data_IF_893559005834
#
_entry.id   IF_893559005834
#
_cell.length_a   1.000
_cell.length_b   1.000
_cell.length_c   1.000
_cell.angle_alpha   90.00
_cell.angle_beta   90.00
_cell.angle_gamma   90.00
#
_symmetry.space_group_name_H-M   'P 1'
#
loop_
_entity.id
_entity.type
_entity.pdbx_description
1 polymer ?
#
# COMPACT_ATOMS: atom_id res chain seq x y z
N UNK A 1 -7.66 10.80 -16.71
CA UNK A 1 -8.32 9.66 -15.63
C UNK A 1 -8.55 9.34 -14.79
N UNK A 2 -9.87 10.13 -14.56
CA UNK A 2 -10.93 10.57 -13.75
C UNK A 2 -12.08 8.63 -14.24
N UNK A 3 -11.72 8.16 -14.83
CA UNK A 3 -12.63 6.84 -14.99
C UNK A 3 -12.36 5.01 -14.32
N UNK A 4 -10.79 5.13 -13.75
CA UNK A 4 -10.14 3.89 -13.86
C UNK A 4 -10.01 3.58 -12.25
N UNK A 5 -9.90 5.22 -11.29
CA UNK A 5 -9.68 4.58 -10.02
C UNK A 5 -10.78 4.10 -8.83
N UNK A 6 -11.68 3.42 -9.68
CA UNK A 6 -12.78 3.01 -8.89
C UNK A 6 -12.79 1.49 -7.77
N UNK A 7 -11.66 1.03 -7.60
CA UNK A 7 -11.41 -0.26 -6.57
C UNK A 7 -10.85 0.90 -5.75
N UNK A 8 -11.21 -0.18 -4.15
CA UNK A 8 -10.69 -0.08 -3.01
C UNK A 8 -9.80 -0.80 -3.05
N UNK A 9 -8.39 -0.18 -2.05
CA UNK A 9 -7.16 -0.85 -1.37
C UNK A 9 -7.28 -0.77 0.25
N UNK A 10 -6.90 -1.83 0.94
CA UNK A 10 -6.66 -1.46 2.02
C UNK A 10 -4.88 -1.65 2.49
N UNK A 11 -4.40 -0.35 2.94
CA UNK A 11 -3.27 -0.51 3.49
C UNK A 11 -2.99 -0.95 4.70
N UNK A 12 -1.87 -1.65 5.28
CA UNK A 12 -1.61 -1.62 6.38
C UNK A 12 -0.33 -1.02 6.74
N UNK A 13 -0.49 0.25 7.27
CA UNK A 13 1.30 0.95 7.71
C UNK A 13 1.65 0.48 8.79
N UNK A 14 2.88 0.36 8.64
CA UNK A 14 3.83 -0.31 9.70
C UNK A 14 4.43 1.13 10.57
N UNK A 15 4.07 0.88 12.19
CA UNK A 15 4.67 2.00 13.04
C UNK A 15 5.41 1.23 14.12
N UNK A 16 6.62 1.65 14.72
CA UNK A 16 7.43 1.46 15.25
C UNK A 16 7.15 1.57 16.99
N UNK A 17 6.49 0.74 17.75
CA UNK A 17 6.28 1.54 18.80
C UNK A 17 7.59 1.10 19.91
N UNK A 18 7.67 2.44 20.63
CA UNK A 18 9.19 2.72 21.39
C UNK A 18 9.40 1.74 22.61
N UNK A 19 7.97 1.96 22.89
CA UNK A 19 7.57 1.30 24.78
C UNK A 19 7.57 -0.36 24.76
N UNK A 20 7.24 -0.84 23.29
CA UNK A 20 7.67 -2.60 22.97
C UNK A 20 8.24 -2.90 22.39
N UNK A 21 8.71 -1.81 21.19
CA UNK A 21 10.02 -2.26 20.94
C UNK A 21 9.95 -3.07 19.45
N UNK A 22 8.42 -2.83 19.38
CA UNK A 22 7.88 -3.92 17.72
C UNK A 22 7.02 -3.05 17.05
N UNK A 23 6.80 -3.73 15.97
CA UNK A 23 6.21 -2.97 14.86
C UNK A 23 4.35 -3.26 15.21
N UNK A 24 3.85 -2.10 15.04
CA UNK A 24 2.22 -2.33 14.70
C UNK A 24 2.04 -1.84 13.75
N UNK A 25 0.81 -2.37 12.85
CA UNK A 25 0.56 -2.55 11.96
C UNK A 25 -0.86 -1.50 11.71
N UNK A 26 -0.94 -0.11 11.16
CA UNK A 26 -2.46 0.52 11.14
C UNK A 26 -3.09 0.57 9.96
N UNK A 27 -4.14 0.22 10.17
CA UNK A 27 -5.16 -0.15 8.33
C UNK A 27 -5.44 1.00 7.76
N UNK A 28 -5.47 1.34 6.95
CA UNK A 28 -6.57 2.48 6.20
C UNK A 28 -6.91 1.83 5.04
N UNK A 29 -8.27 2.32 4.61
CA UNK A 29 -8.90 1.82 3.47
C UNK A 29 -9.06 3.08 2.45
N UNK A 30 -8.47 2.86 1.27
CA UNK A 30 -8.34 3.92 0.29
C UNK A 30 -9.56 3.71 -0.85
N UNK A 31 -10.64 4.41 -1.10
CA UNK A 31 -11.30 4.19 -2.06
C UNK A 31 -11.25 4.69 -3.43
N UNK A 32 -10.27 5.22 -3.86
CA UNK A 32 -10.04 5.71 -5.21
C UNK A 32 -8.70 4.99 -5.39
N UNK A 33 -8.90 3.73 -5.75
CA UNK A 33 -7.33 3.01 -6.01
C UNK A 33 -7.60 2.69 -7.44
N UNK A 34 -6.85 2.04 -8.58
CA UNK A 34 -6.63 0.87 -9.63
C UNK A 34 -5.88 -0.05 -9.04
N UNK A 35 -5.90 -1.81 -9.62
CA UNK A 35 -4.67 -2.38 -9.06
C UNK A 35 -4.90 -3.23 -10.06
N UNK A 36 -3.59 -3.49 -10.78
CA UNK A 36 -3.39 -4.28 -12.21
C UNK A 36 -2.22 -5.31 -11.24
N UNK A 37 -2.85 -6.57 -11.41
CA UNK A 37 -2.05 -7.63 -11.46
C UNK A 37 -0.77 -8.12 -13.17
N UNK A 38 0.42 -7.69 -12.92
CA UNK A 38 1.09 -7.61 -13.53
C UNK A 38 2.09 -8.79 -13.52
N UNK A 39 1.83 -10.03 -14.78
CA UNK A 39 2.42 -11.16 -14.53
C UNK A 39 3.77 -11.16 -15.69
N UNK A 40 4.65 -10.71 -15.00
CA UNK A 40 6.07 -10.74 -15.34
C UNK A 40 6.16 -12.20 -15.59
N UNK A 41 7.17 -12.83 -17.35
CA UNK A 41 7.02 -14.23 -17.46
C UNK A 41 8.67 -13.50 -16.84
N UNK A 42 9.43 -14.13 -15.68
CA UNK A 42 11.15 -14.25 -15.52
C UNK A 42 11.55 -15.82 -16.66
N UNK A 43 12.15 -15.29 -17.57
CA UNK A 43 13.16 -16.46 -17.87
C UNK A 43 14.18 -16.49 -17.29
N UNK A 44 13.96 -16.91 -15.88
CA UNK A 44 15.55 -17.01 -15.17
C UNK A 44 15.64 -18.74 -15.80
N UNK A 45 16.66 -19.35 -15.94
CA UNK A 45 16.70 -20.38 -16.46
C UNK A 45 16.66 -21.55 -15.44
N UNK A 46 15.55 -21.58 -14.74
CA UNK A 46 14.89 -22.71 -13.78
C UNK A 46 13.62 -22.87 -13.23
N UNK A 47 12.77 -22.17 -14.50
CA UNK A 47 11.59 -22.10 -15.00
C UNK A 47 10.93 -21.17 -14.50
N UNK A 48 9.55 -21.05 -14.75
CA UNK A 48 8.07 -19.97 -14.67
C UNK A 48 8.34 -19.57 -12.94
N UNK A 49 8.94 -18.93 -12.64
CA UNK A 49 8.37 -18.51 -11.31
C UNK A 49 7.64 -16.97 -11.77
N UNK A 50 6.16 -17.15 -11.48
CA UNK A 50 5.41 -16.09 -12.09
C UNK A 50 5.62 -15.07 -10.97
N UNK A 51 6.10 -14.04 -11.13
CA UNK A 51 6.57 -13.27 -10.25
C UNK A 51 4.99 -12.46 -9.31
N UNK A 52 4.14 -12.15 -8.87
CA UNK A 52 2.95 -11.90 -8.88
C UNK A 52 3.25 -10.29 -8.25
N UNK A 53 3.94 -9.60 -9.52
CA UNK A 53 3.69 -7.83 -9.19
C UNK A 53 2.38 -7.63 -9.45
N UNK A 54 2.18 -6.39 -8.58
CA UNK A 54 0.98 -5.81 -8.22
C UNK A 54 1.16 -4.54 -8.67
N UNK A 55 1.06 -3.72 -9.56
CA UNK A 55 0.70 -2.38 -10.01
C UNK A 55 -0.29 -1.22 -9.00
N UNK A 56 0.16 -0.45 -8.64
CA UNK A 56 -1.92 0.29 -7.99
C UNK A 56 -1.49 1.40 -8.04
N UNK A 57 -2.32 1.91 -8.16
CA UNK A 57 -2.31 4.03 -8.82
C UNK A 57 -3.33 3.95 -7.91
N UNK A 58 -3.15 5.31 -6.85
CA UNK A 58 -3.65 5.31 -5.52
C UNK A 58 -4.09 6.76 -6.00
N UNK A 59 -5.41 7.66 -6.18
CA UNK A 59 -5.92 8.88 -6.23
C UNK A 59 -4.87 9.80 -5.48
N UNK A 60 -4.40 10.92 -6.05
CA UNK A 60 -3.16 11.90 -4.79
C UNK A 60 -4.03 12.72 -4.57
N UNK A 61 -5.89 12.95 -5.07
CA UNK A 61 -6.74 13.85 -3.74
C UNK A 61 -6.82 13.07 -2.59
N UNK A 62 -6.30 11.87 -2.50
CA UNK A 62 -7.36 11.70 -0.95
C UNK A 62 -6.58 12.20 0.22
N UNK A 63 -7.41 12.40 0.94
CA UNK A 63 -6.82 13.26 2.40
C UNK A 63 -6.10 12.25 3.11
N UNK A 64 -5.34 12.81 4.09
CA UNK A 64 -4.78 12.04 5.22
C UNK A 64 -3.13 11.56 4.98
N UNK A 65 -2.83 11.64 3.67
CA UNK A 65 -1.90 10.78 3.18
C UNK A 65 -0.67 12.16 3.77
N UNK A 66 0.21 11.28 4.42
CA UNK A 66 1.70 12.01 4.76
C UNK A 66 3.09 11.30 3.89
N UNK A 67 4.60 11.57 4.00
CA UNK A 67 5.44 11.17 3.47
C UNK A 67 5.99 9.90 4.26
N UNK A 68 6.61 9.17 4.25
CA UNK A 68 6.98 8.25 5.23
C UNK A 68 8.28 8.95 6.53
N UNK A 69 8.80 9.49 6.10
CA UNK A 69 9.42 10.93 7.15
C UNK A 69 8.88 11.54 8.23
N UNK A 70 7.90 11.72 7.91
CA UNK A 70 6.32 12.45 8.75
C UNK A 70 5.88 11.23 9.73
N UNK A 71 5.60 10.08 8.48
CA UNK A 71 4.40 9.08 9.69
C UNK A 71 5.66 8.46 10.55
N UNK A 72 6.81 8.25 10.15
CA UNK A 72 7.17 8.02 11.30
C UNK A 72 7.83 8.42 12.58
N UNK A 73 7.54 9.92 12.17
CA UNK A 73 7.93 10.96 13.55
C UNK A 73 6.44 11.17 14.29
N UNK A 74 5.71 10.46 14.10
CA UNK A 74 3.90 10.70 14.95
C UNK A 74 3.72 9.47 15.82
N UNK A 75 3.31 10.11 17.10
CA UNK A 75 2.44 9.37 18.07
C UNK A 75 1.77 8.68 17.35
N UNK A 76 1.72 7.27 18.41
CA UNK A 76 0.66 6.09 17.82
C UNK A 76 -0.87 6.88 17.38
N UNK A 77 -0.99 7.80 18.18
CA UNK A 77 -2.44 8.24 17.83
C UNK A 77 -2.89 9.41 16.59
N UNK A 78 -1.42 9.70 16.41
CA UNK A 78 -1.43 10.34 15.38
C UNK A 78 -1.05 10.08 13.98
N UNK A 79 -0.50 8.58 14.24
CA UNK A 79 -0.10 8.01 12.78
C UNK A 79 -1.36 6.78 12.44
N UNK A 80 -2.14 6.60 13.31
CA UNK A 80 -3.95 6.35 13.25
C UNK A 80 -4.69 6.87 12.15
N UNK A 81 -4.31 8.29 12.27
CA UNK A 81 -5.43 9.07 11.47
C UNK A 81 -5.06 9.14 10.04
N UNK A 82 -3.68 8.96 9.53
CA UNK A 82 -2.87 9.23 8.60
C UNK A 82 -3.07 7.84 7.69
N UNK A 83 -2.53 7.79 6.82
CA UNK A 83 -1.99 6.90 6.24
C UNK A 83 -0.20 7.44 5.11
N UNK A 84 0.33 6.52 5.03
CA UNK A 84 1.78 6.41 3.83
C UNK A 84 1.71 5.13 2.85
N UNK A 85 3.05 5.47 2.50
CA UNK A 85 3.10 3.96 1.56
C UNK A 85 4.86 3.80 1.02
N UNK A 86 5.49 3.92 2.06
CA UNK A 86 6.38 2.83 2.48
C UNK A 86 6.86 1.57 2.06
N UNK A 87 8.34 1.35 1.50
CA UNK A 87 8.88 0.09 1.41
C UNK A 87 8.48 -1.01 3.18
N UNK A 88 8.42 -2.43 2.94
CA UNK A 88 7.61 -2.53 3.57
C UNK A 88 6.50 -2.87 4.16
N UNK A 89 5.42 -1.86 4.02
CA UNK A 89 3.80 -1.95 4.19
C UNK A 89 3.35 -2.99 3.15
N UNK A 90 2.26 -3.01 3.87
CA UNK A 90 1.33 -4.29 2.73
C UNK A 90 0.16 -3.68 2.54
N UNK A 91 -0.16 -3.98 0.98
CA UNK A 91 -0.90 -3.75 0.53
C UNK A 91 -2.36 -4.39 0.14
N UNK A 92 -3.40 -4.36 0.80
CA UNK A 92 -4.39 -5.69 -0.09
C UNK A 92 -5.69 -5.18 -1.04
N UNK A 93 -5.71 -5.75 -1.97
CA UNK A 93 -7.10 -5.61 -2.80
C UNK A 93 -8.37 -5.83 -1.93
N UNK A 94 -8.91 -4.40 -2.52
CA UNK A 94 -10.46 -4.71 -1.79
C UNK A 94 -10.55 -3.81 -0.78
N UNK A 95 -11.40 -3.82 0.27
CA UNK A 95 -12.05 -3.57 1.92
C UNK A 95 -11.82 -4.64 2.75
N UNK A 96 -10.47 -4.99 3.36
CA UNK A 96 -10.26 -5.81 4.07
C UNK A 96 -10.65 -5.45 5.57
N UNK A 97 -11.44 -5.93 6.34
CA UNK A 97 -12.00 -5.74 7.77
C UNK A 97 -10.81 -6.14 8.96
N UNK A 98 -9.71 -7.00 8.54
CA UNK A 98 -9.18 -7.18 9.76
C UNK A 98 -8.30 -6.26 10.04
N UNK A 99 -8.37 -6.60 11.83
CA UNK A 99 -6.53 -5.97 12.10
C UNK A 99 -6.17 -7.35 12.41
N UNK A 100 -4.81 -6.57 12.20
CA UNK A 100 -3.58 -7.51 12.34
C UNK A 100 -2.24 -7.18 13.61
N UNK A 101 -1.58 -8.16 14.23
CA UNK A 101 -0.39 -7.82 14.38
C UNK A 101 0.99 -7.82 13.88
N UNK A 102 0.80 -9.12 13.08
CA UNK A 102 1.64 -9.18 12.14
C UNK A 102 1.50 -9.83 10.61
N UNK A 103 2.53 -9.42 9.48
CA UNK A 103 1.70 -9.63 8.38
C UNK A 103 1.27 -11.36 7.86
N UNK A 104 1.62 -12.34 8.95
CA UNK A 104 1.41 -13.20 8.63
C UNK A 104 -0.18 -13.69 8.66
N UNK A 105 -0.82 -12.65 9.96
CA UNK A 105 -1.85 -13.00 9.94
C UNK A 105 -3.16 -12.79 8.73
N UNK A 106 -2.53 -12.52 7.62
CA UNK A 106 -2.96 -12.35 6.30
C UNK A 106 -3.08 -13.22 5.20
N UNK A 107 -2.54 -14.64 5.96
CA UNK A 107 -2.00 -15.68 4.66
C UNK A 107 -3.14 -16.29 4.08
N UNK A 108 -4.22 -15.90 4.87
CA UNK A 108 -5.62 -16.64 4.00
C UNK A 108 -6.08 -15.58 2.93
N UNK A 109 -6.10 -14.64 3.02
CA UNK A 109 -6.00 -13.49 1.74
C UNK A 109 -5.52 -13.75 0.48
N UNK A 110 -6.23 -13.51 -0.64
CA UNK A 110 -5.78 -13.32 -1.57
C UNK A 110 -5.45 -12.12 -1.97
N UNK A 111 -4.28 -12.18 -2.59
CA UNK A 111 -4.06 -10.41 -3.50
C UNK A 111 -3.62 -9.63 -2.45
N UNK A 112 -2.60 -10.27 -1.28
CA UNK A 112 -1.96 -9.33 -0.56
C UNK A 112 -0.56 -9.23 -0.70
N UNK A 113 0.02 -8.00 -0.72
CA UNK A 113 1.10 -7.41 -1.05
C UNK A 113 2.24 -6.72 -0.35
N UNK A 114 3.58 -7.14 -0.48
CA UNK A 114 4.28 -5.88 0.30
C UNK A 114 4.71 -4.58 -0.32
N UNK A 115 4.79 -3.61 -0.03
CA UNK A 115 5.07 -2.40 -0.69
C UNK A 115 6.24 -2.61 -0.91
N UNK A 116 7.10 -2.51 -2.31
CA UNK A 116 8.44 -2.28 -2.80
C UNK A 116 8.84 -0.30 -3.24
N UNK A 117 7.82 0.12 -4.03
CA UNK A 117 8.39 1.01 -4.24
C UNK A 117 7.10 2.21 -4.13
N UNK A 118 6.61 3.40 -4.16
CA UNK A 118 6.31 4.42 -4.11
C UNK A 118 6.50 5.41 -4.62
N UNK A 119 6.06 6.02 -5.67
CA UNK A 119 6.27 7.37 -6.23
C UNK A 119 4.74 8.30 -6.40
N UNK A 120 5.38 9.56 -6.67
CA UNK A 120 4.47 10.81 -7.15
C UNK A 120 4.15 10.96 -8.44
N UNK A 121 3.30 10.91 -9.22
CA UNK A 121 3.19 11.27 -9.97
C UNK A 121 2.19 12.59 -10.32
N UNK A 122 2.84 14.15 -9.93
CA UNK A 122 2.12 15.17 -10.38
C UNK A 122 1.98 15.72 -11.82
N UNK A 123 0.89 15.57 -11.92
CA UNK A 123 0.34 16.02 -13.66
C UNK A 123 -0.45 17.58 -13.56
N UNK A 124 -0.15 18.46 -12.65
CA UNK A 124 -0.57 19.97 -12.50
C UNK A 124 -2.10 20.37 -12.05
N UNK A 125 -3.05 18.81 -12.68
CA UNK A 125 -4.43 18.83 -12.72
C UNK A 125 -4.57 17.63 -10.93
N UNK A 126 -5.27 18.00 -10.39
CA UNK A 126 -5.71 17.32 -8.77
C UNK A 126 -6.12 15.70 -9.36
N UNK A 127 -6.62 16.29 -10.19
CA UNK A 127 -7.71 14.81 -10.63
C UNK A 127 -6.88 13.87 -11.60
N UNK A 128 -5.57 14.21 -11.80
CA UNK A 128 -4.75 13.53 -12.65
C UNK A 128 -3.07 12.74 -12.08
N UNK A 129 -2.88 13.97 -11.06
CA UNK A 129 -2.10 13.36 -9.92
C UNK A 129 -2.38 12.45 -8.96
N UNK A 130 -1.55 11.24 -8.80
CA UNK A 130 -1.62 9.89 -8.36
C UNK A 130 0.07 9.44 -7.80
N UNK A 131 -0.89 8.52 -6.46
CA UNK A 131 1.08 7.76 -6.59
C UNK A 131 0.67 6.23 -6.96
N UNK A 132 2.07 6.02 -7.65
CA UNK A 132 2.35 4.66 -7.84
C UNK A 132 3.07 3.91 -7.20
N UNK A 133 2.46 2.48 -7.23
CA UNK A 133 2.86 1.66 -5.86
C UNK A 133 3.21 0.29 -6.60
N UNK A 134 4.55 0.00 -6.22
CA UNK A 134 5.24 -1.33 -6.91
C UNK A 134 4.83 -2.09 -5.54
N UNK A 135 4.28 -3.68 -5.87
CA UNK A 135 4.25 -4.12 -4.81
C UNK A 135 4.22 -5.59 -5.27
N UNK A 136 5.10 -6.65 -4.07
CA UNK A 136 5.28 -7.97 -4.77
C UNK A 136 5.01 -8.86 -3.31
#
# INVERSE_FOLDING_TARGET
MSGLLRSTVTVYNRWFNPATKQDEFHRKVLTKAHWMDVDGVSLDGKGVAGSSVAEVLIDGSLSEYVTPNIYYGLSKAAAQLVWTLSPADIICKGNVSLTISKPTDLKHLDNVRTIVSASYVDQGLRKQSHHEVIAR
#
